data_IF_521634940206
#
_entry.id   IF_521634940206
#
_cell.length_a   1.000
_cell.length_b   1.000
_cell.length_c   1.000
_cell.angle_alpha   90.00
_cell.angle_beta   90.00
_cell.angle_gamma   90.00
#
_symmetry.space_group_name_H-M   'P 1'
#
loop_
_entity.id
_entity.type
_entity.pdbx_description
1 polymer ?
#
# COMPACT_ATOMS: atom_id res chain seq x y z
N UNK A 1 -62.14 32.88 -28.84
CA UNK A 1 -60.71 32.09 -29.68
C UNK A 1 -59.40 33.00 -28.26
N UNK A 2 -59.75 32.18 -27.37
CA UNK A 2 -58.54 32.20 -26.29
C UNK A 2 -56.97 30.96 -26.90
N UNK A 3 -55.92 31.64 -27.16
CA UNK A 3 -55.03 30.97 -27.17
C UNK A 3 -54.04 30.84 -25.89
N UNK A 4 -54.08 29.81 -25.36
CA UNK A 4 -53.19 29.74 -24.17
C UNK A 4 -52.36 29.17 -24.55
N UNK A 5 -51.16 29.51 -24.16
CA UNK A 5 -49.52 29.56 -24.22
C UNK A 5 -49.40 29.01 -22.91
N UNK A 6 -48.75 27.61 -23.10
CA UNK A 6 -48.14 26.53 -21.85
C UNK A 6 -47.06 26.98 -21.97
N UNK A 7 -46.22 27.78 -21.35
CA UNK A 7 -44.36 27.47 -21.24
C UNK A 7 -44.16 26.58 -20.48
N UNK A 8 -43.65 25.27 -21.07
CA UNK A 8 -43.10 24.19 -20.37
C UNK A 8 -41.72 24.56 -19.54
N UNK A 9 -41.05 25.39 -18.87
CA UNK A 9 -40.40 25.03 -17.57
C UNK A 9 -39.19 23.90 -17.88
N UNK A 10 -38.52 23.91 -18.72
CA UNK A 10 -37.54 22.35 -18.51
C UNK A 10 -36.41 22.87 -17.43
N UNK A 11 -36.69 21.68 -16.35
CA UNK A 11 -35.63 22.49 -15.30
C UNK A 11 -34.54 21.58 -15.83
N UNK A 12 -33.35 22.10 -16.71
CA UNK A 12 -32.11 21.32 -16.37
C UNK A 12 -31.53 20.98 -15.15
N UNK A 13 -31.90 19.78 -14.88
CA UNK A 13 -31.05 18.92 -13.58
C UNK A 13 -29.35 18.75 -13.88
N UNK A 14 -28.76 20.05 -13.97
CA UNK A 14 -27.30 19.54 -13.67
C UNK A 14 -26.99 18.64 -12.57
N UNK A 15 -27.44 17.55 -12.46
CA UNK A 15 -26.27 16.52 -11.39
C UNK A 15 -24.65 16.92 -11.62
N UNK A 16 -24.33 17.57 -10.85
CA UNK A 16 -22.65 17.95 -10.59
C UNK A 16 -22.28 16.78 -9.69
N UNK A 17 -21.63 15.80 -10.73
CA UNK A 17 -21.38 14.34 -10.27
C UNK A 17 -20.09 15.15 -9.90
N UNK A 18 -19.54 15.39 -8.42
CA UNK A 18 -18.51 16.12 -8.06
C UNK A 18 -17.79 14.73 -7.80
N UNK A 19 -16.33 15.17 -9.13
CA UNK A 19 -15.05 14.29 -9.07
C UNK A 19 -14.46 14.25 -8.40
N UNK A 20 -13.97 13.57 -7.00
CA UNK A 20 -13.06 13.98 -6.89
C UNK A 20 -11.51 14.36 -7.72
N UNK A 21 -10.92 15.86 -7.04
CA UNK A 21 -10.00 16.80 -7.55
C UNK A 21 -8.61 15.45 -7.53
N UNK A 22 -8.63 14.85 -6.75
CA UNK A 22 -7.30 13.98 -6.71
C UNK A 22 -7.73 12.52 -7.51
N UNK A 23 -6.36 12.25 -8.44
CA UNK A 23 -6.82 11.12 -9.12
C UNK A 23 -5.06 10.32 -9.34
N UNK A 24 -5.58 8.62 -9.82
CA UNK A 24 -4.15 7.92 -9.71
C UNK A 24 -4.27 7.11 -10.90
N UNK A 25 -3.36 6.95 -11.48
CA UNK A 25 -2.82 6.24 -12.60
C UNK A 25 -1.83 5.18 -12.85
N UNK A 26 -2.15 3.88 -12.63
CA UNK A 26 -1.76 2.37 -12.32
C UNK A 26 -0.60 2.51 -13.51
N UNK A 27 0.87 2.23 -12.70
CA UNK A 27 1.87 2.20 -13.89
C UNK A 27 2.51 0.80 -14.20
N UNK A 28 2.16 -0.20 -13.55
CA UNK A 28 2.43 -1.70 -12.99
C UNK A 28 2.12 -2.50 -14.08
N UNK A 29 1.20 -1.76 -15.14
CA UNK A 29 0.42 -2.37 -16.19
C UNK A 29 1.23 -2.09 -17.83
N UNK A 30 1.87 -0.95 -17.30
CA UNK A 30 2.90 -0.57 -18.72
C UNK A 30 4.26 -1.41 -18.79
N UNK A 31 4.28 -1.38 -20.16
CA UNK A 31 5.74 -2.32 -20.57
C UNK A 31 7.18 -2.34 -20.36
N UNK A 32 7.00 -2.99 -18.64
CA UNK A 32 8.14 -3.40 -18.31
C UNK A 32 9.38 -4.26 -18.88
N UNK A 33 10.42 -3.58 -18.37
CA UNK A 33 11.39 -4.63 -19.46
C UNK A 33 12.39 -4.76 -18.29
N UNK A 34 13.48 -6.15 -18.17
CA UNK A 34 14.40 -5.95 -17.15
C UNK A 34 15.75 -6.70 -17.71
N UNK A 35 16.44 -6.64 -17.03
CA UNK A 35 17.77 -7.12 -17.38
C UNK A 35 19.08 -7.32 -16.04
N UNK A 36 20.17 -7.85 -16.39
CA UNK A 36 21.07 -8.10 -15.99
C UNK A 36 22.01 -7.14 -16.14
N UNK A 37 22.62 -6.20 -15.24
CA UNK A 37 23.07 -4.70 -15.33
C UNK A 37 24.51 -4.57 -16.38
N UNK A 38 25.26 -5.41 -16.60
CA UNK A 38 26.06 -6.09 -17.62
C UNK A 38 25.79 -6.66 -18.73
N UNK A 39 24.53 -6.76 -19.08
CA UNK A 39 24.44 -7.46 -20.23
C UNK A 39 23.08 -6.35 -21.20
N UNK A 40 23.84 -6.59 -22.50
CA UNK A 40 23.06 -5.72 -23.44
C UNK A 40 21.62 -5.96 -23.93
N UNK A 41 21.21 -7.54 -23.36
CA UNK A 41 19.70 -7.61 -24.04
C UNK A 41 18.45 -7.12 -22.87
N UNK A 42 17.89 -6.62 -23.31
CA UNK A 42 16.24 -6.69 -22.58
C UNK A 42 15.19 -7.56 -22.37
N UNK A 43 14.59 -7.94 -21.44
CA UNK A 43 13.44 -8.71 -21.57
C UNK A 43 12.39 -8.38 -20.91
N UNK A 44 11.40 -8.49 -21.75
CA UNK A 44 9.60 -8.71 -20.67
C UNK A 44 10.01 -8.80 -19.56
N UNK A 45 9.75 -7.82 -18.58
CA UNK A 45 9.18 -7.92 -16.87
C UNK A 45 7.40 -7.85 -16.64
N UNK A 46 7.13 -8.64 -15.51
CA UNK A 46 5.87 -8.43 -14.94
C UNK A 46 5.60 -7.71 -14.09
N UNK A 47 5.07 -6.68 -13.73
CA UNK A 47 5.09 -5.95 -12.15
C UNK A 47 3.42 -5.97 -12.08
N UNK A 48 3.02 -6.70 -11.13
CA UNK A 48 3.85 -6.67 -9.91
C UNK A 48 4.71 -8.08 -10.18
N UNK A 49 5.67 -8.39 -9.50
CA UNK A 49 7.35 -9.90 -10.21
C UNK A 49 8.04 -9.65 -9.41
N UNK A 50 8.96 -10.94 -9.54
CA UNK A 50 10.06 -10.83 -9.09
C UNK A 50 10.96 -11.20 -9.98
N UNK A 51 12.42 -10.90 -10.18
CA UNK A 51 13.75 -11.67 -11.21
C UNK A 51 13.68 -12.88 -11.36
N UNK A 52 13.16 -13.88 -10.46
CA UNK A 52 13.44 -15.46 -10.67
C UNK A 52 11.83 -15.61 -11.71
N UNK A 53 10.88 -14.96 -11.18
CA UNK A 53 9.87 -14.75 -12.31
C UNK A 53 9.60 -14.56 -13.36
N UNK A 54 10.54 -13.63 -13.65
CA UNK A 54 10.50 -12.91 -14.97
C UNK A 54 11.44 -13.63 -15.96
N UNK A 55 12.80 -14.19 -14.97
CA UNK A 55 13.60 -14.75 -15.83
C UNK A 55 12.92 -16.48 -16.23
N UNK A 56 12.31 -16.91 -15.89
CA UNK A 56 11.52 -18.56 -15.84
C UNK A 56 10.20 -17.88 -16.75
N UNK A 57 9.63 -16.87 -16.72
CA UNK A 57 9.07 -16.59 -17.75
C UNK A 57 9.33 -16.56 -19.42
N UNK A 58 10.73 -15.81 -19.60
CA UNK A 58 11.60 -15.85 -20.27
C UNK A 58 12.44 -16.90 -20.86
N UNK A 59 12.14 -17.82 -20.41
CA UNK A 59 12.84 -19.27 -20.56
C UNK A 59 14.70 -18.98 -20.31
N UNK A 60 14.69 -18.45 -18.99
CA UNK A 60 15.95 -17.82 -19.25
C UNK A 60 17.01 -19.27 -18.01
N UNK A 61 15.68 -19.70 -17.33
CA UNK A 61 16.12 -20.29 -16.07
C UNK A 61 15.21 -21.80 -16.23
N UNK A 62 15.81 -22.66 -16.01
CA UNK A 62 14.61 -23.62 -16.05
C UNK A 62 13.79 -23.75 -14.75
N UNK A 63 12.69 -24.38 -14.41
CA UNK A 63 11.25 -24.47 -13.48
C UNK A 63 12.23 -24.64 -12.09
N UNK A 64 12.14 -23.25 -11.22
CA UNK A 64 12.81 -23.09 -10.00
C UNK A 64 12.57 -24.43 -8.73
N UNK A 65 11.74 -24.37 -8.83
CA UNK A 65 10.65 -25.73 -8.13
C UNK A 65 10.90 -27.60 -8.45
N UNK A 66 11.63 -27.84 -9.97
CA UNK A 66 11.89 -28.60 -10.33
C UNK A 66 13.18 -29.34 -10.16
N UNK A 67 13.20 -30.68 -9.20
CA UNK A 67 14.25 -31.44 -8.69
C UNK A 67 15.37 -30.62 -7.85
N UNK A 68 16.63 -30.38 -7.87
CA UNK A 68 17.61 -29.83 -7.80
C UNK A 68 17.86 -28.33 -8.24
N UNK A 69 16.89 -27.61 -9.47
CA UNK A 69 17.15 -26.75 -9.84
C UNK A 69 17.37 -25.57 -8.97
N UNK A 70 17.22 -25.14 -7.99
CA UNK A 70 17.07 -24.38 -6.53
C UNK A 70 18.69 -23.71 -6.98
N UNK A 71 19.64 -25.26 -6.49
CA UNK A 71 20.81 -25.17 -6.59
C UNK A 71 21.81 -24.59 -7.20
N UNK A 72 21.35 -24.59 -9.03
CA UNK A 72 21.66 -23.88 -10.17
C UNK A 72 21.44 -23.11 -9.98
N UNK A 73 20.20 -21.66 -9.37
CA UNK A 73 19.95 -21.04 -9.80
C UNK A 73 20.57 -19.83 -8.08
N UNK A 74 21.47 -20.06 -8.11
CA UNK A 74 21.91 -19.15 -6.80
C UNK A 74 22.76 -17.98 -7.38
N UNK A 75 23.08 -18.02 -8.38
CA UNK A 75 23.63 -17.16 -8.71
C UNK A 75 22.83 -15.59 -9.16
N UNK A 76 21.22 -15.86 -8.91
CA UNK A 76 20.44 -14.94 -9.38
C UNK A 76 20.23 -13.31 -8.00
N UNK A 77 20.54 -14.36 -6.95
CA UNK A 77 20.97 -13.27 -6.04
C UNK A 77 21.99 -12.56 -6.04
N UNK A 78 23.14 -12.69 -6.95
CA UNK A 78 24.70 -12.51 -6.76
C UNK A 78 24.48 -11.18 -7.66
N UNK A 79 23.69 -10.78 -8.65
CA UNK A 79 23.50 -10.34 -9.49
C UNK A 79 23.06 -9.02 -9.06
N UNK A 80 23.28 -7.54 -9.71
CA UNK A 80 22.24 -6.92 -10.08
C UNK A 80 21.53 -6.29 -11.72
N UNK A 81 20.19 -5.71 -10.88
CA UNK A 81 19.24 -6.45 -12.15
C UNK A 81 18.62 -4.47 -12.09
N UNK A 82 18.57 -3.99 -13.35
CA UNK A 82 18.07 -3.32 -14.12
C UNK A 82 16.32 -3.22 -14.36
N UNK A 83 15.43 -2.70 -14.00
CA UNK A 83 14.04 -2.79 -14.75
C UNK A 83 13.71 -1.19 -15.10
N UNK A 84 13.10 -1.56 -16.45
CA UNK A 84 13.03 0.07 -16.95
C UNK A 84 11.63 -0.18 -17.70
N UNK A 85 10.84 1.18 -17.46
CA UNK A 85 9.98 1.33 -18.65
C UNK A 85 9.54 2.51 -18.95
N UNK A 86 8.36 3.05 -20.48
CA UNK A 86 8.47 4.26 -20.70
C UNK A 86 6.86 4.64 -20.25
N UNK A 87 6.54 5.66 -19.81
CA UNK A 87 5.11 6.07 -19.95
C UNK A 87 5.23 7.41 -20.23
N UNK A 88 3.74 7.80 -20.58
CA UNK A 88 3.16 9.27 -21.09
C UNK A 88 2.89 10.16 -20.06
N UNK A 89 2.93 11.32 -19.73
CA UNK A 89 2.35 12.55 -19.39
C UNK A 89 1.84 13.41 -20.52
N UNK A 90 0.46 13.74 -19.59
CA UNK A 90 -0.40 15.21 -20.61
C UNK A 90 -0.28 15.85 -20.22
N UNK A 91 -0.36 16.81 -20.83
CA UNK A 91 -0.67 18.28 -20.59
C UNK A 91 -1.42 18.51 -19.48
N UNK A 92 -2.58 18.13 -18.94
CA UNK A 92 -3.51 18.49 -18.03
C UNK A 92 -3.05 17.31 -16.47
N UNK A 93 -2.67 16.11 -17.04
CA UNK A 93 -1.54 15.64 -16.37
C UNK A 93 -0.34 16.11 -15.32
N UNK A 94 0.16 16.78 -16.24
CA UNK A 94 1.42 17.77 -15.61
C UNK A 94 0.86 19.38 -14.90
N UNK A 95 -0.46 19.79 -15.26
CA UNK A 95 -0.85 21.17 -14.78
C UNK A 95 -1.18 20.80 -12.99
N UNK A 96 -0.97 19.62 -12.43
CA UNK A 96 -1.89 18.80 -11.01
C UNK A 96 -0.99 19.87 -10.33
N UNK A 97 -0.39 20.46 -9.12
CA UNK A 97 0.41 21.36 -8.35
C UNK A 97 1.27 19.70 -7.60
N UNK A 98 0.73 18.75 -7.74
CA UNK A 98 1.63 17.85 -6.95
C UNK A 98 1.91 16.60 -7.34
N UNK A 99 2.50 15.80 -7.70
CA UNK A 99 2.70 14.32 -8.87
C UNK A 99 3.61 13.49 -8.18
N UNK A 100 2.77 12.74 -7.63
CA UNK A 100 3.23 11.39 -6.71
C UNK A 100 3.73 10.48 -7.31
N UNK A 101 4.96 10.00 -7.79
CA UNK A 101 5.67 8.57 -8.15
C UNK A 101 5.56 7.29 -6.60
N UNK A 102 4.95 6.56 -6.74
CA UNK A 102 4.46 5.50 -5.09
C UNK A 102 4.89 4.22 -6.12
N UNK A 103 5.22 3.79 -4.94
CA UNK A 103 5.70 2.23 -5.02
C UNK A 103 5.44 1.78 -4.12
N UNK A 104 3.93 0.55 -3.37
CA UNK A 104 3.71 0.30 -2.95
C UNK A 104 4.78 -0.84 -2.44
N UNK A 105 6.06 -1.08 -2.76
CA UNK A 105 6.87 -2.02 -2.39
C UNK A 105 7.86 -2.63 -3.59
N UNK A 106 9.43 -2.17 -3.18
CA UNK A 106 10.64 -2.63 -3.66
C UNK A 106 11.46 -3.42 -2.93
N UNK A 107 11.63 -4.44 -3.79
CA UNK A 107 12.37 -5.72 -2.83
C UNK A 107 14.14 -6.00 -3.54
N UNK A 108 14.64 -5.26 -2.73
CA UNK A 108 15.24 -4.31 -1.14
C UNK A 108 15.58 -3.53 -1.81
N UNK A 109 16.66 -3.42 -2.09
CA UNK A 109 17.81 -2.15 -2.17
C UNK A 109 17.80 -1.90 -3.66
N UNK A 110 16.76 -0.52 -4.17
CA UNK A 110 16.43 -0.07 -5.13
C UNK A 110 17.28 1.37 -5.31
N UNK A 111 17.71 1.35 -6.58
CA UNK A 111 18.08 3.03 -6.84
C UNK A 111 16.94 3.44 -7.98
N UNK A 112 16.26 4.08 -7.81
CA UNK A 112 15.15 4.88 -8.87
C UNK A 112 15.23 6.42 -9.54
N UNK A 113 15.75 5.81 -10.77
CA UNK A 113 15.37 7.31 -11.76
C UNK A 113 14.39 7.40 -12.75
N UNK A 114 14.31 8.99 -12.71
CA UNK A 114 13.16 9.53 -13.47
C UNK A 114 13.79 10.33 -14.76
N UNK A 115 14.01 9.79 -15.80
CA UNK A 115 14.35 10.72 -16.81
C UNK A 115 16.15 11.02 -16.62
N UNK A 116 17.03 9.84 -16.53
CA UNK A 116 17.83 9.77 -16.11
C UNK A 116 18.41 10.53 -14.73
N UNK A 117 17.47 11.29 -13.67
CA UNK A 117 17.74 11.84 -12.39
C UNK A 117 17.22 10.66 -11.35
N UNK A 118 18.25 10.29 -10.60
CA UNK A 118 18.07 9.71 -9.54
C UNK A 118 17.06 10.33 -8.33
N UNK A 119 15.65 9.86 -8.13
CA UNK A 119 15.12 10.29 -7.20
C UNK A 119 14.12 9.62 -5.97
N UNK A 120 14.82 8.55 -6.45
CA UNK A 120 14.87 7.46 -4.23
C UNK A 120 16.16 6.63 -4.25
N UNK A 121 16.30 6.31 -2.66
CA UNK A 121 16.89 4.92 -2.57
C UNK A 121 15.96 4.75 -1.87
N UNK A 122 15.78 3.49 -2.23
CA UNK A 122 14.64 2.15 -0.94
C UNK A 122 16.01 0.87 -0.07
N UNK A 123 15.52 0.40 0.59
CA UNK A 123 16.81 -0.31 1.58
C UNK A 123 15.22 -1.50 1.97
N UNK A 124 14.49 -1.11 1.82
CA UNK A 124 13.23 -1.63 3.10
C UNK A 124 12.18 -2.48 1.94
N UNK A 125 11.92 -3.87 1.89
CA UNK A 125 11.23 -4.39 0.97
C UNK A 125 9.57 -4.04 1.74
N UNK A 126 9.41 -4.02 3.19
CA UNK A 126 8.47 -3.79 3.63
C UNK A 126 7.59 -2.63 3.64
N UNK A 127 8.05 -1.71 3.13
CA UNK A 127 8.02 0.02 3.10
C UNK A 127 7.44 0.60 1.78
N UNK A 128 6.15 1.35 1.81
CA UNK A 128 5.86 1.90 0.70
C UNK A 128 6.89 3.53 0.31
N UNK A 129 7.21 3.61 -0.71
CA UNK A 129 8.15 4.70 -1.40
C UNK A 129 6.75 5.66 -2.08
N UNK A 130 6.59 6.69 -1.39
CA UNK A 130 6.66 8.06 -2.35
C UNK A 130 7.39 9.19 -2.44
N UNK A 131 7.44 9.94 -3.87
CA UNK A 131 8.10 10.78 -3.99
C UNK A 131 7.62 11.64 -4.99
N UNK A 132 7.71 13.25 -4.20
CA UNK A 132 7.28 14.05 -5.58
C UNK A 132 8.27 14.29 -6.35
N UNK A 133 7.27 13.92 -8.31
CA UNK A 133 8.34 14.08 -8.98
C UNK A 133 7.89 15.22 -9.94
N UNK A 134 6.79 15.86 -9.92
CA UNK A 134 6.78 16.48 -10.72
C UNK A 134 7.68 17.64 -11.46
N UNK A 135 8.48 18.11 -10.57
CA UNK A 135 9.54 18.75 -11.74
C UNK A 135 10.37 18.17 -11.99
N UNK A 136 10.71 16.35 -12.56
CA UNK A 136 11.36 15.59 -13.14
C UNK A 136 10.13 15.45 -14.35
N UNK A 137 9.21 15.47 -14.40
CA UNK A 137 8.40 15.06 -15.21
C UNK A 137 8.35 15.98 -16.78
N UNK A 138 7.81 15.47 -17.71
CA UNK A 138 7.85 16.27 -18.40
C UNK A 138 6.72 16.03 -19.90
N UNK A 139 5.85 16.43 -20.49
CA UNK A 139 4.96 16.58 -21.59
C UNK A 139 5.41 15.17 -22.39
N UNK A 140 4.42 14.69 -22.83
CA UNK A 140 4.79 13.40 -23.45
C UNK A 140 5.94 12.16 -22.74
N UNK A 141 7.00 11.33 -23.57
CA UNK A 141 7.30 10.27 -23.26
C UNK A 141 8.48 10.90 -22.02
N UNK A 142 8.29 9.85 -20.67
CA UNK A 142 9.21 9.86 -19.59
C UNK A 142 9.46 8.15 -19.48
N UNK A 143 10.35 8.27 -18.66
CA UNK A 143 11.81 6.83 -18.22
C UNK A 143 11.87 6.49 -17.03
N UNK A 144 11.16 5.60 -16.53
CA UNK A 144 11.56 4.98 -15.03
C UNK A 144 12.61 4.22 -15.06
N UNK A 145 14.07 4.01 -14.64
CA UNK A 145 14.82 3.11 -14.41
C UNK A 145 15.13 2.73 -13.08
N UNK A 146 14.99 1.50 -12.55
CA UNK A 146 15.30 1.26 -11.31
C UNK A 146 16.61 -0.02 -11.30
N UNK A 147 17.62 0.49 -10.31
CA UNK A 147 18.94 -0.12 -10.31
C UNK A 147 18.76 -1.27 -9.20
N UNK A 148 18.06 -2.61 -8.95
CA UNK A 148 18.23 -3.15 -7.83
C UNK A 148 19.74 -4.12 -7.47
N UNK A 149 20.03 -3.55 -6.08
CA UNK A 149 21.45 -4.14 -6.13
C UNK A 149 21.05 -5.08 -4.84
N UNK A 150 22.11 -6.59 -4.91
CA UNK A 150 22.29 -7.76 -4.75
C UNK A 150 21.86 -7.46 -3.07
N UNK A 151 20.80 -8.21 -2.70
CA UNK A 151 20.56 -7.95 -0.95
C UNK A 151 21.24 -8.68 -0.62
N UNK A 152 21.96 -10.09 -1.11
CA UNK A 152 23.13 -10.74 -0.33
C UNK A 152 24.31 -9.93 -0.34
N UNK A 153 24.77 -9.71 -1.42
CA UNK A 153 26.21 -8.83 -1.06
C UNK A 153 26.11 -7.29 -0.13
N UNK A 154 24.84 -6.78 0.08
CA UNK A 154 24.62 -5.71 0.76
C UNK A 154 24.61 -6.31 2.22
N UNK A 155 23.92 -7.66 2.72
CA UNK A 155 24.05 -7.70 3.78
C UNK A 155 25.34 -8.52 4.23
N UNK A 156 25.86 -8.86 3.56
CA UNK A 156 27.64 -9.09 3.81
C UNK A 156 28.45 -7.89 3.77
N UNK A 157 28.12 -6.92 3.04
CA UNK A 157 29.05 -5.76 3.38
C UNK A 157 28.51 -5.31 5.11
N UNK A 158 27.06 -5.41 5.14
CA UNK A 158 27.19 -4.58 6.72
C UNK A 158 27.14 -6.34 7.80
N UNK A 159 27.50 -7.06 7.53
CA UNK A 159 28.37 -7.95 8.17
C UNK A 159 29.32 -7.96 8.68
N UNK A 160 30.06 -7.58 7.39
CA UNK A 160 31.93 -7.15 7.91
C UNK A 160 32.16 -6.20 8.42
N UNK A 161 30.82 -4.96 8.57
CA UNK A 161 31.21 -3.78 9.62
C UNK A 161 31.14 -4.26 11.37
N UNK A 162 30.76 -5.56 11.63
CA UNK A 162 30.90 -5.78 12.94
C UNK A 162 32.41 -6.67 13.35
N UNK A 163 32.58 -6.40 14.49
CA UNK A 163 33.60 -6.99 15.10
C UNK A 163 33.59 -8.47 15.33
N UNK A 164 32.13 -8.99 15.48
CA UNK A 164 31.75 -10.09 16.30
C UNK A 164 30.45 -10.96 14.88
N UNK A 165 30.81 -12.30 14.16
CA UNK A 165 29.46 -13.00 13.61
C UNK A 165 28.13 -13.07 14.57
N UNK A 166 27.66 -12.68 13.64
CA UNK A 166 25.57 -13.08 14.22
C UNK A 166 25.79 -14.20 13.14
N UNK A 167 24.86 -15.06 14.36
CA UNK A 167 23.94 -16.23 13.54
C UNK A 167 22.84 -15.96 12.10
N UNK A 168 23.18 -16.87 11.52
CA UNK A 168 22.11 -16.56 10.26
C UNK A 168 22.75 -15.41 9.14
N UNK A 169 24.14 -15.54 9.18
CA UNK A 169 24.99 -13.88 7.96
C UNK A 169 24.48 -13.72 7.70
N UNK A 170 24.34 -12.39 6.63
CA UNK A 170 23.95 -11.83 5.83
C UNK A 170 22.48 -11.75 5.85
N UNK A 171 21.39 -12.57 6.05
CA UNK A 171 19.94 -12.57 6.17
C UNK A 171 19.53 -11.45 7.09
N UNK A 172 20.04 -11.26 8.56
CA UNK A 172 19.71 -10.04 9.83
C UNK A 172 20.16 -8.60 9.64
N UNK A 173 20.90 -8.38 8.31
CA UNK A 173 21.21 -7.09 8.21
C UNK A 173 19.92 -6.57 6.98
N UNK A 174 19.35 -7.62 6.14
CA UNK A 174 18.84 -7.12 5.10
C UNK A 174 17.10 -7.23 5.62
N UNK A 175 16.21 -5.65 5.46
CA UNK A 175 14.80 -5.66 5.53
C UNK A 175 13.96 -6.60 4.65
N UNK A 176 13.97 -7.28 4.55
CA UNK A 176 13.36 -8.40 3.39
C UNK A 176 13.06 -9.58 3.88
N UNK A 177 12.29 -10.08 3.45
CA UNK A 177 11.20 -11.76 3.91
C UNK A 177 12.45 -12.96 4.51
N UNK A 178 12.87 -13.10 5.54
CA UNK A 178 13.67 -13.92 6.02
C UNK A 178 13.18 -15.29 5.63
N UNK A 179 12.38 -16.05 5.32
CA UNK A 179 12.57 -17.07 4.39
C UNK A 179 12.47 -16.92 2.80
N UNK A 180 13.04 -15.69 1.91
CA UNK A 180 13.71 -16.16 1.34
C UNK A 180 15.16 -16.28 1.15
N UNK A 181 15.62 -15.86 1.66
CA UNK A 181 17.06 -16.74 2.38
C UNK A 181 17.21 -18.37 2.68
N UNK A 182 16.09 -18.90 2.40
CA UNK A 182 15.69 -20.30 2.89
C UNK A 182 15.30 -20.73 3.91
N UNK A 183 14.49 -21.70 4.26
CA UNK A 183 14.06 -22.18 5.51
C UNK A 183 13.62 -23.62 5.44
N UNK A 184 13.57 -24.08 6.50
CA UNK A 184 13.19 -25.63 6.88
C UNK A 184 11.85 -26.15 5.73
N UNK A 185 11.32 -24.94 5.50
CA UNK A 185 9.75 -25.48 4.48
C UNK A 185 9.95 -24.99 3.20
N UNK A 186 10.99 -24.09 3.20
CA UNK A 186 11.34 -23.34 1.61
C UNK A 186 12.51 -23.02 0.99
N UNK A 187 12.61 -23.21 -0.48
CA UNK A 187 14.16 -23.31 -1.14
C UNK A 187 14.40 -21.82 -0.69
N UNK A 188 15.57 -22.03 -1.05
CA UNK A 188 16.13 -20.44 -0.83
C UNK A 188 15.87 -19.65 -2.51
N UNK A 189 15.48 -18.57 -2.21
CA UNK A 189 15.30 -17.69 -3.71
C UNK A 189 14.88 -16.09 -2.89
N UNK A 190 16.62 -15.21 -2.58
CA UNK A 190 16.70 -13.89 -2.29
C UNK A 190 16.51 -13.34 -3.53
N UNK A 191 14.59 -13.21 -3.90
CA UNK A 191 15.00 -12.41 -5.14
C UNK A 191 15.16 -10.47 -4.92
N UNK A 192 14.62 -10.21 -5.99
CA UNK A 192 14.83 -8.88 -6.38
C UNK A 192 13.38 -8.21 -6.99
N UNK A 193 12.87 -7.05 -7.20
CA UNK A 193 12.32 -6.47 -8.29
C UNK A 193 11.33 -5.56 -7.87
N UNK A 194 9.88 -5.46 -8.44
CA UNK A 194 8.70 -4.27 -8.03
C UNK A 194 7.61 -5.55 -7.95
N UNK A 195 7.54 -5.85 -6.86
CA UNK A 195 6.68 -7.02 -6.02
C UNK A 195 5.40 -6.55 -5.63
N UNK A 196 5.09 -5.23 -5.54
CA UNK A 196 4.19 -4.31 -5.34
C UNK A 196 4.23 -3.59 -6.65
N UNK A 197 2.49 -3.23 -6.17
CA UNK A 197 1.81 -1.68 -7.55
C UNK A 197 2.98 -0.45 -7.64
N UNK A 198 2.96 0.26 -8.64
CA UNK A 198 3.95 1.17 -9.03
C UNK A 198 2.34 2.47 -9.55
N UNK A 199 2.29 3.66 -8.89
CA UNK A 199 1.21 4.48 -9.15
C UNK A 199 1.66 5.77 -9.43
N UNK A 200 0.90 6.64 -10.02
CA UNK A 200 1.15 8.34 -10.12
C UNK A 200 0.13 8.55 -9.26
N UNK A 201 -0.03 9.41 -8.15
CA UNK A 201 -1.03 10.31 -7.63
C UNK A 201 -1.10 11.79 -7.95
N UNK A 202 -2.29 12.16 -8.34
CA UNK A 202 -2.14 13.28 -8.97
C UNK A 202 -2.79 14.05 -8.23
N UNK A 203 -2.62 15.11 -7.44
CA UNK A 203 -3.50 16.24 -6.47
C UNK A 203 -3.15 17.28 -6.54
N UNK A 204 -3.87 18.22 -6.29
CA UNK A 204 -3.93 20.20 -6.29
C UNK A 204 -3.99 20.61 -4.79
N UNK A 205 -4.58 20.38 -3.73
CA UNK A 205 -5.34 21.10 -2.36
C UNK A 205 -5.07 20.06 -1.36
N UNK A 206 -5.51 19.44 -1.40
CA UNK A 206 -5.52 18.36 -0.18
C UNK A 206 -5.71 16.76 -0.31
N UNK A 207 -5.37 15.80 0.83
CA UNK A 207 -5.51 14.39 0.56
C UNK A 207 -5.38 13.50 1.93
N UNK A 208 -6.57 12.75 1.77
CA UNK A 208 -6.09 12.03 2.98
C UNK A 208 -4.93 11.02 3.06
N UNK A 209 -4.14 10.84 3.56
CA UNK A 209 -3.10 9.86 3.28
C UNK A 209 -3.32 8.74 4.46
N UNK A 210 -3.85 9.10 5.66
CA UNK A 210 -4.30 7.93 6.19
C UNK A 210 -5.31 7.93 7.00
N UNK A 211 -6.23 7.03 7.44
CA UNK A 211 -7.15 7.20 8.47
C UNK A 211 -6.71 5.97 9.51
N UNK A 212 -6.36 6.62 10.95
CA UNK A 212 -6.31 4.68 11.63
C UNK A 212 -7.65 4.82 12.49
N UNK A 213 -8.48 3.59 12.54
CA UNK A 213 -9.42 3.52 13.51
C UNK A 213 -9.10 3.17 15.41
N UNK A 214 -9.69 4.12 15.93
CA UNK A 214 -9.21 3.80 17.62
C UNK A 214 -10.33 3.47 18.38
N UNK A 215 -10.74 2.01 18.78
CA UNK A 215 -11.91 2.22 19.44
C UNK A 215 -11.92 2.09 20.72
N UNK A 216 -12.55 2.59 21.77
CA UNK A 216 -12.58 2.97 22.32
C UNK A 216 -13.41 2.24 23.87
N UNK A 217 -14.74 2.27 23.29
CA UNK A 217 -15.49 1.53 24.01
C UNK A 217 -16.45 0.54 23.02
N UNK A 218 -16.67 -0.96 23.43
CA UNK A 218 -17.87 -1.59 22.67
C UNK A 218 -17.95 -3.12 23.58
N UNK A 219 -19.92 -2.94 23.31
CA UNK A 219 -20.31 -3.63 24.05
C UNK A 219 -21.78 -3.75 23.46
N UNK A 220 -22.47 -4.34 23.14
CA UNK A 220 -23.84 -4.80 22.57
C UNK A 220 -24.97 -3.61 22.86
N UNK A 221 -24.29 -2.68 23.25
CA UNK A 221 -25.19 -1.47 23.81
C UNK A 221 -24.63 0.17 22.97
N UNK A 222 -23.79 -0.26 23.06
CA UNK A 222 -22.84 1.12 21.94
C UNK A 222 -21.51 0.76 21.89
N UNK A 223 -20.94 1.05 20.92
CA UNK A 223 -19.79 1.59 19.69
C UNK A 223 -18.62 2.84 20.15
N UNK A 224 -18.11 3.39 20.50
CA UNK A 224 -17.70 4.50 20.42
C UNK A 224 -16.06 4.40 20.34
N UNK A 225 -15.79 5.15 19.15
CA UNK A 225 -14.64 4.57 18.16
C UNK A 225 -13.72 6.50 17.68
N UNK A 226 -12.57 6.68 17.73
CA UNK A 226 -12.15 8.03 17.27
C UNK A 226 -11.57 7.52 15.51
N UNK A 227 -11.83 8.15 14.36
CA UNK A 227 -10.89 8.24 13.27
C UNK A 227 -10.13 9.22 13.46
N UNK A 228 -8.57 8.90 13.42
CA UNK A 228 -7.72 9.73 13.29
C UNK A 228 -7.49 9.49 11.78
N UNK A 229 -7.28 11.18 11.36
CA UNK A 229 -7.36 11.03 9.96
C UNK A 229 -5.24 11.92 9.69
N UNK A 230 -4.76 11.01 8.87
CA UNK A 230 -3.53 12.10 8.21
C UNK A 230 -4.49 12.81 7.07
N UNK A 231 -3.81 13.99 7.21
CA UNK A 231 -4.55 15.19 5.95
C UNK A 231 -3.25 16.18 5.59
N UNK A 232 -2.53 15.97 4.75
CA UNK A 232 -1.69 16.73 3.80
C UNK A 232 -2.19 18.03 2.55
N UNK A 233 -2.04 18.88 2.83
CA UNK A 233 -2.68 19.83 2.35
C UNK A 233 -1.20 21.06 2.07
N UNK A 234 -2.02 21.74 0.48
CA UNK A 234 -0.77 22.61 -0.29
C UNK A 234 -1.13 24.12 0.88
N UNK A 235 -1.91 24.63 1.11
CA UNK A 235 -2.51 25.74 1.64
C UNK A 235 -3.57 25.38 2.79
N UNK A 236 -2.97 26.86 3.80
CA UNK A 236 -3.62 26.50 5.30
C UNK A 236 -5.22 27.32 4.61
N UNK A 237 -6.54 26.38 5.01
CA UNK A 237 -7.74 27.09 4.77
C UNK A 237 -8.67 26.08 5.88
N UNK A 238 -10.10 26.61 5.86
CA UNK A 238 -10.97 26.07 5.96
C UNK A 238 -11.15 24.61 5.60
N UNK A 239 -11.31 23.30 5.76
CA UNK A 239 -11.76 21.95 5.25
C UNK A 239 -12.81 21.26 6.21
N UNK A 240 -13.87 20.97 5.48
CA UNK A 240 -14.34 19.42 6.41
C UNK A 240 -13.78 18.13 6.15
N UNK A 241 -14.04 17.47 7.19
CA UNK A 241 -14.55 15.90 6.63
C UNK A 241 -16.18 15.33 6.85
N UNK A 242 -16.56 14.33 5.61
CA UNK A 242 -17.92 14.23 5.70
C UNK A 242 -18.18 12.94 6.30
N UNK A 243 -18.86 12.28 6.76
CA UNK A 243 -19.08 11.03 6.53
C UNK A 243 -20.49 10.99 6.79
N UNK A 244 -21.27 10.14 5.75
CA UNK A 244 -22.65 10.37 5.10
C UNK A 244 -22.58 12.31 5.03
N UNK A 245 -24.25 12.41 5.73
CA UNK A 245 -24.50 13.69 6.06
C UNK A 245 -23.80 14.38 6.87
N UNK A 246 -22.71 14.12 7.61
CA UNK A 246 -22.16 14.70 8.70
C UNK A 246 -21.22 15.55 8.51
N UNK A 247 -21.00 16.45 8.60
CA UNK A 247 -19.74 17.48 8.28
C UNK A 247 -19.07 17.66 9.70
N UNK A 248 -17.49 17.42 9.22
CA UNK A 248 -16.54 18.02 10.81
C UNK A 248 -15.79 18.89 10.23
N UNK A 249 -15.92 20.25 10.51
CA UNK A 249 -15.01 21.11 9.94
C UNK A 249 -13.77 21.45 10.53
N UNK A 250 -13.06 21.76 9.90
CA UNK A 250 -11.30 21.51 10.58
C UNK A 250 -10.95 22.66 10.17
N UNK A 251 -9.78 23.40 11.24
CA UNK A 251 -8.89 24.75 9.94
C UNK A 251 -7.44 23.87 10.00
N UNK A 252 -6.54 23.65 9.06
CA UNK A 252 -5.76 23.17 8.25
C UNK A 252 -4.68 24.29 8.25
N UNK A 253 -3.25 23.61 8.72
CA UNK A 253 -2.45 24.22 8.21
C UNK A 253 -1.55 23.33 6.52
N UNK A 254 -0.97 24.40 5.99
CA UNK A 254 -0.14 23.75 5.07
C UNK A 254 1.33 22.73 5.97
N UNK A 255 0.69 21.13 4.93
CA UNK A 255 1.50 20.19 5.10
C UNK A 255 0.57 19.12 5.65
N UNK A 256 1.12 18.64 6.43
CA UNK A 256 0.92 17.42 7.16
C UNK A 256 0.02 17.65 8.87
N UNK A 257 -1.32 17.41 8.85
CA UNK A 257 -2.02 17.45 9.53
C UNK A 257 -2.71 16.45 10.05
N UNK A 258 -2.72 16.21 11.63
CA UNK A 258 -3.50 15.76 12.22
C UNK A 258 -5.05 15.71 12.88
N UNK A 259 -6.22 15.22 12.57
CA UNK A 259 -7.46 15.64 12.73
C UNK A 259 -8.41 14.50 13.59
N UNK A 260 -9.17 14.31 14.18
CA UNK A 260 -9.90 13.13 14.97
C UNK A 260 -11.44 13.72 14.69
N UNK A 261 -12.09 12.36 13.95
CA UNK A 261 -13.27 12.68 14.05
C UNK A 261 -14.19 11.33 15.61
N UNK A 262 -14.75 12.13 16.20
CA UNK A 262 -15.59 10.93 17.61
C UNK A 262 -16.51 10.49 16.72
N UNK A 263 -16.77 9.42 16.85
CA UNK A 263 -17.81 8.71 16.13
C UNK A 263 -18.41 7.24 17.30
N UNK A 264 -20.04 7.43 17.09
CA UNK A 264 -20.77 6.60 18.08
C UNK A 264 -21.68 5.80 17.53
N UNK A 265 -21.65 4.84 17.96
CA UNK A 265 -23.09 3.99 17.02
C UNK A 265 -23.91 3.14 18.32
N UNK A 266 -24.97 3.51 18.15
CA UNK A 266 -25.94 2.63 18.97
C UNK A 266 -26.44 0.99 18.67
N UNK A 267 -26.69 -0.06 19.87
CA UNK A 267 -26.92 -1.51 19.46
C UNK A 267 -25.90 -1.61 18.70
N UNK A 268 -24.29 -1.74 18.35
CA UNK A 268 -23.76 -2.29 17.32
C UNK A 268 -23.78 -3.32 16.63
N UNK A 269 -23.77 -3.88 15.76
CA UNK A 269 -23.65 -5.44 15.20
C UNK A 269 -22.30 -5.74 15.33
N UNK A 270 -21.90 -6.61 16.00
CA UNK A 270 -20.42 -7.39 16.17
C UNK A 270 -20.14 -7.93 15.34
N UNK A 271 -19.07 -8.23 14.90
CA UNK A 271 -18.04 -8.99 14.05
C UNK A 271 -18.07 -10.18 14.84
N UNK A 272 -18.20 -11.06 13.95
CA UNK A 272 -17.94 -12.70 14.55
C UNK A 272 -17.08 -13.41 13.96
N UNK A 273 -15.61 -14.05 13.80
CA UNK A 273 -15.05 -15.29 13.13
C UNK A 273 -16.15 -16.30 12.56
N UNK A 274 -16.10 -16.90 11.74
CA UNK A 274 -16.74 -18.51 11.02
C UNK A 274 -17.03 -19.28 11.97
N UNK A 275 -17.94 -19.76 11.87
CA UNK A 275 -18.78 -20.47 12.43
C UNK A 275 -19.51 -20.33 14.29
N UNK A 276 -19.10 -19.08 14.57
CA UNK A 276 -19.83 -18.23 15.96
C UNK A 276 -20.78 -16.97 15.58
N UNK A 277 -20.50 -16.48 14.16
CA UNK A 277 -22.13 -15.61 13.81
C UNK A 277 -21.46 -15.09 12.53
N UNK A 278 -22.10 -13.71 12.64
CA UNK A 278 -21.98 -13.06 11.50
C UNK A 278 -20.72 -12.14 11.36
N UNK A 279 -19.51 -12.67 9.96
CA UNK A 279 -18.69 -11.68 9.66
C UNK A 279 -19.13 -10.04 9.20
N UNK A 280 -19.79 -9.47 10.14
CA UNK A 280 -20.21 -7.68 9.61
C UNK A 280 -19.47 -7.09 9.71
N UNK A 281 -19.30 -6.14 8.61
CA UNK A 281 -18.45 -5.23 8.32
C UNK A 281 -19.11 -3.64 8.22
N UNK A 282 -19.07 -2.69 8.95
CA UNK A 282 -19.40 -1.53 8.89
C UNK A 282 -18.53 -0.86 7.77
N UNK A 283 -18.87 -0.18 6.88
CA UNK A 283 -18.51 0.62 5.55
C UNK A 283 -18.41 2.24 5.84
N UNK A 284 -17.21 2.90 6.44
CA UNK A 284 -17.11 3.97 6.26
C UNK A 284 -16.74 4.73 4.93
N UNK A 285 -17.45 5.91 4.13
CA UNK A 285 -17.07 6.51 3.37
C UNK A 285 -16.84 7.69 4.14
N UNK A 286 -15.66 8.44 3.43
CA UNK A 286 -15.37 9.93 4.22
C UNK A 286 -14.90 10.83 2.81
N UNK A 287 -15.70 11.77 2.82
CA UNK A 287 -15.15 12.38 1.89
C UNK A 287 -14.53 14.07 2.76
N UNK A 288 -13.24 14.61 2.40
CA UNK A 288 -12.66 15.86 2.46
C UNK A 288 -12.81 16.75 1.27
N UNK A 289 -13.58 17.87 1.60
CA UNK A 289 -14.18 18.81 1.43
C UNK A 289 -13.47 20.30 1.81
N UNK A 290 -13.89 21.18 0.66
CA UNK A 290 -13.27 22.61 0.57
C UNK A 290 -14.20 23.57 -0.44
N UNK A 291 -14.91 24.34 0.39
CA UNK A 291 -15.88 25.26 -0.17
C UNK A 291 -16.75 24.88 -1.28
N UNK A 292 -17.61 23.14 -0.94
CA UNK A 292 -18.47 22.32 -1.36
C UNK A 292 -17.78 21.09 -2.51
N UNK A 293 -16.83 21.70 -2.75
CA UNK A 293 -15.83 20.65 -3.31
C UNK A 293 -15.50 19.30 -2.91
N UNK A 294 -15.62 17.83 -3.44
CA UNK A 294 -15.26 17.02 -3.15
C UNK A 294 -13.24 16.77 -3.41
N UNK A 295 -12.58 16.91 -2.53
CA UNK A 295 -11.52 16.84 -2.89
C UNK A 295 -10.86 15.75 -2.86
N UNK A 296 -10.97 14.67 -1.77
CA UNK A 296 -10.25 13.38 -1.59
C UNK A 296 -11.79 12.58 -0.86
N UNK A 297 -11.25 11.06 -1.20
CA UNK A 297 -12.58 10.24 -0.90
C UNK A 297 -11.74 8.99 -0.09
N UNK A 298 -11.96 8.28 0.85
CA UNK A 298 -12.04 7.13 1.27
C UNK A 298 -12.60 6.47 1.83
N UNK A 299 -12.81 4.74 1.86
CA UNK A 299 -13.55 3.87 2.30
C UNK A 299 -12.50 3.29 3.12
N UNK A 300 -13.58 2.90 4.46
CA UNK A 300 -12.83 2.09 5.12
C UNK A 300 -14.00 0.81 5.62
N UNK A 301 -13.52 -0.49 5.70
CA UNK A 301 -13.75 -1.26 6.25
C UNK A 301 -13.67 -2.14 7.51
N UNK A 302 -14.58 -1.67 8.69
CA UNK A 302 -14.15 -1.74 9.85
C UNK A 302 -15.38 -3.42 10.38
N UNK A 303 -14.68 -4.53 11.16
CA UNK A 303 -15.83 -5.20 11.62
C UNK A 303 -15.30 -4.84 13.87
N UNK A 304 -16.47 -4.49 14.26
CA UNK A 304 -16.54 -4.14 15.60
C UNK A 304 -16.29 -4.96 15.97
N UNK A 305 -15.30 -5.50 17.25
CA UNK A 305 -15.22 -6.58 17.83
C UNK A 305 -14.11 -6.74 19.19
N UNK A 306 -14.13 -6.94 19.90
CA UNK A 306 -12.99 -7.04 21.46
C UNK A 306 -12.55 -8.59 20.84
N UNK A 307 -11.39 -8.33 21.46
CA UNK A 307 -10.49 -9.40 21.55
C UNK A 307 -9.79 -9.90 22.41
N UNK A 308 -9.64 -10.67 23.95
CA UNK A 308 -8.88 -10.61 24.62
C UNK A 308 -8.10 -11.92 25.10
N UNK A 309 -6.75 -11.92 25.62
CA UNK A 309 -6.46 -12.81 26.02
C UNK A 309 -6.21 -13.38 27.16
N UNK A 310 -6.49 -13.89 27.99
CA UNK A 310 -7.07 -14.17 29.28
C UNK A 310 -5.98 -15.33 29.79
N UNK A 311 -5.84 -15.26 30.62
CA UNK A 311 -4.03 -15.60 31.36
C UNK A 311 -4.32 -15.37 33.05
N UNK A 312 -5.03 -16.43 33.33
CA UNK A 312 -5.81 -16.94 34.89
C UNK A 312 -5.21 -17.86 35.77
N UNK A 313 -4.72 -17.62 36.59
CA UNK A 313 -3.96 -18.83 37.58
C UNK A 313 -5.05 -19.47 38.34
N UNK A 314 -4.56 -20.99 38.11
CA UNK A 314 -5.52 -21.74 38.77
C UNK A 314 -4.41 -22.64 39.81
N UNK A 315 -4.71 -23.96 40.47
CA UNK A 315 -4.01 -24.86 41.26
C UNK A 315 -3.12 -25.62 40.34
N UNK A 316 -3.41 -25.89 39.03
CA UNK A 316 -2.49 -26.21 37.88
C UNK A 316 -1.50 -25.46 37.24
N UNK A 317 -1.82 -24.00 37.18
CA UNK A 317 -0.79 -23.43 36.37
C UNK A 317 -1.58 -21.65 35.75
N UNK A 318 -1.45 -22.02 34.58
CA UNK A 318 -2.00 -20.55 33.79
C UNK A 318 -2.43 -21.15 32.50
N UNK A 319 -4.11 -20.59 32.30
CA UNK A 319 -4.78 -20.83 31.38
C UNK A 319 -4.23 -19.58 30.44
N UNK A 320 -4.64 -20.18 28.66
CA UNK A 320 -4.06 -19.31 27.68
C UNK A 320 -5.35 -19.73 26.68
N UNK A 321 -6.57 -18.48 26.79
CA UNK A 321 -7.56 -19.23 25.56
C UNK A 321 -7.83 -17.20 25.57
N UNK A 322 -8.15 -17.17 23.98
CA UNK A 322 -8.68 -16.03 23.30
C UNK A 322 -10.51 -15.91 23.79
N UNK A 323 -11.26 -14.36 23.94
CA UNK A 323 -12.35 -14.02 24.12
C UNK A 323 -12.61 -13.11 23.13
N UNK A 324 -13.74 -13.74 21.96
CA UNK A 324 -14.20 -12.91 20.86
C UNK A 324 -14.98 -12.31 21.65
N UNK A 325 -15.17 -11.16 21.91
CA UNK A 325 -16.58 -10.10 21.97
C UNK A 325 -17.28 -10.93 23.69
N UNK A 326 -16.30 -11.15 24.54
CA UNK A 326 -16.65 -11.96 25.85
C UNK A 326 -16.96 -13.05 25.54
N UNK A 327 -16.82 -13.88 24.74
CA UNK A 327 -17.15 -15.25 24.26
C UNK A 327 -15.73 -16.12 24.22
N UNK A 328 -15.32 -17.34 25.18
CA UNK A 328 -14.45 -17.87 24.75
C UNK A 328 -14.68 -18.47 23.36
N UNK A 329 -13.38 -18.47 22.81
CA UNK A 329 -12.72 -19.23 21.42
C UNK A 329 -12.13 -19.84 21.16
N UNK A 330 -12.10 -21.20 20.91
CA UNK A 330 -11.20 -22.25 20.63
C UNK A 330 -10.39 -21.99 18.96
N UNK A 331 -9.48 -21.26 19.27
CA UNK A 331 -8.21 -21.20 18.32
C UNK A 331 -8.19 -22.02 17.45
N UNK A 332 -9.10 -22.33 16.19
CA UNK A 332 -8.56 -23.56 15.13
C UNK A 332 -7.79 -23.32 13.92
N UNK A 333 -6.48 -24.01 13.93
CA UNK A 333 -5.54 -23.07 13.19
C UNK A 333 -3.99 -24.59 12.97
N UNK A 334 -3.76 -24.06 11.81
CA UNK A 334 -3.00 -25.12 11.04
C UNK A 334 -1.69 -24.18 10.24
N UNK A 335 -0.58 -25.17 10.36
CA UNK A 335 0.40 -24.49 9.24
C UNK A 335 0.32 -25.58 8.62
N UNK A 336 0.30 -24.92 6.90
CA UNK A 336 -0.05 -25.32 5.99
C UNK A 336 1.07 -25.73 5.05
N UNK A 337 2.18 -26.48 5.29
CA UNK A 337 3.38 -26.46 4.29
C UNK A 337 3.52 -27.00 3.16
N UNK A 338 2.86 -26.57 1.79
CA UNK A 338 2.92 -27.20 0.78
C UNK A 338 4.03 -26.95 0.03
#
# INVERSE_FOLDING_TARGET
MDKNWLSILVFFFCSFLGFSQNSSRDLSSENWTFKKVNDSNWFSAKVPGTIHTDLFQNNLIPDPFFGANEKELQWIEEEDWLYKTDFQITKDELENNIIELNFDGLDTYATVFLNGKKVLLADNMFRSWKIDVKNQLKIGKNTIEIHFESASKKGEEESQKLSYTLPEKERVFVRKAQYHFGWDWAPRFVTAGIWKKVHLKFWNKAKIENILYDQKLLNTEIAKMDFVFTVTTEKSGKYQIRLGEKPFPFQLKKGQNTVKIPIEISNPILWWCNGLGVSHLYIFRFSLEQNGAIIDEKELKIGLRTIELVQENDEKGKSFYFKLNGKPVFIKGADRKS
#
